data_IF_730134811471
#
_entry.id   IF_730134811471
#
_cell.length_a   1.000
_cell.length_b   1.000
_cell.length_c   1.000
_cell.angle_alpha   90.00
_cell.angle_beta   90.00
_cell.angle_gamma   90.00
#
_symmetry.space_group_name_H-M   'P 1'
#
loop_
_entity.id
_entity.type
_entity.pdbx_description
1 polymer ?
#
# COMPACT_ATOMS: atom_id res chain seq x y z
N UNK A 1 -29.66 -41.37 15.12
CA UNK A 1 -28.59 -40.94 14.08
C UNK A 1 -28.01 -39.67 13.94
N UNK A 2 -28.55 -38.74 13.90
CA UNK A 2 -27.95 -37.25 13.70
C UNK A 2 -27.00 -36.87 14.99
N UNK A 3 -27.50 -37.34 16.21
CA UNK A 3 -27.23 -37.01 17.70
C UNK A 3 -25.75 -37.98 18.10
N UNK A 4 -26.28 -39.27 17.13
CA UNK A 4 -24.82 -40.17 17.89
C UNK A 4 -23.70 -39.51 16.61
N UNK A 5 -23.82 -39.07 15.10
CA UNK A 5 -23.07 -38.57 14.80
C UNK A 5 -22.15 -37.55 15.41
N UNK A 6 -22.93 -36.57 16.03
CA UNK A 6 -22.74 -35.18 16.65
C UNK A 6 -21.73 -35.45 17.53
N UNK A 7 -21.99 -36.79 18.60
CA UNK A 7 -21.47 -36.96 19.62
C UNK A 7 -20.13 -37.82 19.48
N UNK A 8 -19.69 -38.61 18.38
CA UNK A 8 -18.72 -39.00 17.66
C UNK A 8 -17.80 -38.40 17.38
N UNK A 9 -17.96 -37.12 16.72
CA UNK A 9 -17.21 -35.83 16.25
C UNK A 9 -17.50 -34.56 17.54
N UNK A 10 -17.48 -34.79 18.75
CA UNK A 10 -17.41 -33.89 19.99
C UNK A 10 -17.69 -33.09 19.76
N UNK A 11 -18.91 -32.48 19.28
CA UNK A 11 -19.92 -31.45 18.73
C UNK A 11 -20.74 -31.11 20.19
N UNK A 12 -20.42 -29.99 20.54
CA UNK A 12 -21.28 -29.95 22.47
C UNK A 12 -22.38 -28.99 21.55
N UNK A 13 -23.61 -29.21 22.25
CA UNK A 13 -24.69 -28.46 21.95
C UNK A 13 -24.18 -27.34 22.09
N UNK A 14 -24.70 -25.53 21.51
CA UNK A 14 -24.34 -24.65 21.95
C UNK A 14 -26.37 -24.29 22.50
N UNK A 15 -25.90 -24.19 24.26
CA UNK A 15 -27.02 -23.79 24.62
C UNK A 15 -27.27 -22.33 24.00
N UNK A 16 -28.30 -22.10 24.08
CA UNK A 16 -28.93 -20.60 23.48
C UNK A 16 -29.65 -20.32 24.44
N UNK A 17 -28.92 -19.25 25.23
CA UNK A 17 -29.94 -17.76 26.34
C UNK A 17 -30.05 -17.10 25.09
N UNK A 18 -31.71 -16.77 25.06
CA UNK A 18 -31.34 -15.13 24.47
C UNK A 18 -31.10 -13.97 25.51
N UNK A 19 -31.59 -14.13 26.68
CA UNK A 19 -30.77 -12.69 27.19
C UNK A 19 -29.34 -13.00 27.93
N UNK A 20 -28.54 -13.50 27.39
CA UNK A 20 -26.98 -14.11 27.76
C UNK A 20 -26.37 -14.50 25.59
N UNK A 21 -26.22 -13.30 25.53
CA UNK A 21 -25.47 -13.28 23.91
C UNK A 21 -23.84 -13.65 24.09
N UNK A 22 -23.91 -14.06 25.26
CA UNK A 22 -22.63 -15.19 25.14
C UNK A 22 -22.06 -16.17 24.25
N UNK A 23 -23.07 -16.75 24.40
CA UNK A 23 -22.63 -17.97 22.90
C UNK A 23 -23.51 -17.72 21.93
N UNK A 24 -23.06 -16.50 21.44
CA UNK A 24 -22.81 -15.44 20.50
C UNK A 24 -21.07 -15.16 19.93
N UNK A 25 -21.13 -14.82 21.21
CA UNK A 25 -19.79 -14.80 20.91
C UNK A 25 -18.19 -15.61 20.40
N UNK A 26 -17.64 -16.12 19.73
CA UNK A 26 -16.35 -17.19 19.59
C UNK A 26 -16.03 -17.22 20.56
N UNK A 27 -16.33 -18.29 21.83
CA UNK A 27 -15.72 -19.11 22.71
C UNK A 27 -14.11 -18.75 22.79
N UNK A 28 -13.62 -19.38 21.52
CA UNK A 28 -11.85 -18.86 21.36
C UNK A 28 -11.84 -17.63 21.34
N UNK A 29 -12.38 -16.71 21.21
CA UNK A 29 -11.73 -15.34 21.57
C UNK A 29 -12.24 -15.17 22.99
N UNK A 30 -13.31 -15.11 23.53
CA UNK A 30 -13.37 -14.99 24.83
C UNK A 30 -12.63 -15.40 25.71
N UNK A 31 -11.84 -16.80 25.52
CA UNK A 31 -10.99 -17.49 26.47
C UNK A 31 -9.70 -16.78 26.15
N UNK A 32 -9.61 -15.78 25.27
CA UNK A 32 -8.11 -15.12 24.98
C UNK A 32 -7.94 -13.67 26.45
N UNK A 33 -6.07 -14.27 26.84
CA UNK A 33 -6.24 -12.82 27.56
C UNK A 33 -6.12 -11.60 26.60
N UNK A 34 -6.12 -10.55 27.71
CA UNK A 34 -6.45 -8.93 26.70
C UNK A 34 -5.33 -8.93 25.62
N UNK A 35 -3.65 -9.16 26.56
CA UNK A 35 -2.65 -9.58 25.42
C UNK A 35 -2.83 -9.96 23.92
N UNK A 36 -3.19 -11.49 24.09
CA UNK A 36 -3.91 -12.14 23.15
C UNK A 36 -4.32 -11.57 22.27
N UNK A 37 -5.65 -10.81 22.54
CA UNK A 37 -6.40 -10.29 21.61
C UNK A 37 -5.79 -8.92 20.96
N UNK A 38 -5.06 -8.05 22.10
CA UNK A 38 -4.37 -7.32 21.34
C UNK A 38 -3.48 -7.67 19.91
N UNK A 39 -2.55 -8.45 20.16
CA UNK A 39 -1.92 -9.36 19.10
C UNK A 39 -2.63 -9.74 17.88
N UNK A 40 -3.80 -10.30 17.97
CA UNK A 40 -4.58 -10.55 17.31
C UNK A 40 -4.80 -9.51 16.60
N UNK A 41 -5.68 -8.28 17.20
CA UNK A 41 -5.94 -7.06 16.54
C UNK A 41 -4.65 -6.01 16.02
N UNK A 42 -3.67 -6.55 16.46
CA UNK A 42 -2.57 -5.85 15.28
C UNK A 42 -2.09 -6.58 14.32
N UNK A 43 -2.43 -7.95 13.97
CA UNK A 43 -2.00 -8.83 13.12
C UNK A 43 -3.23 -8.58 12.00
N UNK A 44 -4.64 -8.67 12.06
CA UNK A 44 -5.60 -8.14 11.61
C UNK A 44 -5.08 -6.89 10.70
N UNK A 45 -5.40 -6.05 11.98
CA UNK A 45 -4.66 -4.20 11.60
C UNK A 45 -3.67 -4.69 9.88
N UNK A 46 -2.35 -5.44 10.37
CA UNK A 46 -1.17 -5.37 9.33
C UNK A 46 -1.92 -5.85 8.37
N UNK A 47 -2.59 -7.17 8.58
CA UNK A 47 -2.87 -7.70 7.11
C UNK A 47 -3.48 -7.20 6.28
N UNK A 48 -4.44 -6.43 6.66
CA UNK A 48 -5.50 -5.26 6.13
C UNK A 48 -4.65 -4.44 5.61
N UNK A 49 -4.07 -3.56 6.35
CA UNK A 49 -2.79 -2.61 6.08
C UNK A 49 -2.49 -3.29 4.56
N UNK A 50 -1.42 -4.48 5.04
CA UNK A 50 -0.80 -4.91 3.33
C UNK A 50 -1.65 -4.86 2.29
N UNK A 51 -2.91 -5.58 2.15
CA UNK A 51 -4.00 -5.90 1.39
C UNK A 51 -3.89 -4.57 0.97
N UNK A 52 -4.34 -3.26 1.54
CA UNK A 52 -4.94 -1.51 1.10
C UNK A 52 -3.54 -1.53 0.14
N UNK A 53 -2.92 -1.36 0.55
CA UNK A 53 -1.43 -1.08 0.46
C UNK A 53 -1.11 -1.41 -1.48
N UNK A 54 -1.57 -2.68 -1.36
CA UNK A 54 -1.26 -3.37 -3.15
C UNK A 54 -2.02 -2.91 -3.97
N UNK A 55 -3.32 -2.04 -3.15
CA UNK A 55 -4.08 -2.06 -4.43
C UNK A 55 -3.79 -0.21 -4.99
N UNK A 56 -3.23 0.45 -4.18
CA UNK A 56 -2.57 1.86 -4.00
C UNK A 56 -1.68 1.92 -5.14
N UNK A 57 -1.76 3.21 -5.70
CA UNK A 57 -1.37 3.72 -6.86
C UNK A 57 -0.01 4.39 -6.70
N UNK A 58 1.55 3.89 -6.76
CA UNK A 58 2.77 4.88 -6.87
C UNK A 58 2.18 6.00 -7.16
N UNK A 59 2.72 7.17 -6.91
CA UNK A 59 4.04 7.23 -5.70
C UNK A 59 3.57 7.40 -4.15
N UNK A 60 1.90 7.24 -4.03
CA UNK A 60 1.08 7.05 -3.30
C UNK A 60 1.78 5.89 -2.21
N UNK A 61 1.50 4.60 -2.73
CA UNK A 61 1.77 3.52 -2.03
C UNK A 61 3.16 3.36 -1.27
N UNK A 62 4.27 3.96 -2.15
CA UNK A 62 5.66 4.04 -1.24
C UNK A 62 5.57 5.17 -0.25
N UNK A 63 5.11 6.24 -0.07
CA UNK A 63 4.83 7.42 0.61
C UNK A 63 4.22 6.65 2.32
N UNK A 64 2.97 6.10 1.75
CA UNK A 64 2.22 5.04 2.94
C UNK A 64 2.59 3.98 3.51
N UNK A 65 3.35 3.13 2.66
CA UNK A 65 4.51 2.34 3.45
C UNK A 65 5.33 2.81 3.74
N UNK A 66 6.17 3.74 4.08
CA UNK A 66 7.26 4.52 4.62
C UNK A 66 6.79 4.61 6.29
N UNK A 67 5.82 5.69 5.76
CA UNK A 67 5.45 6.43 7.28
C UNK A 67 4.76 4.79 8.14
N UNK A 68 4.22 3.96 7.56
CA UNK A 68 3.94 2.64 9.07
C UNK A 68 5.09 1.96 9.02
N UNK A 69 6.44 2.08 8.20
CA UNK A 69 7.41 1.72 8.33
C UNK A 69 8.31 2.33 9.64
N UNK A 70 8.32 3.93 9.79
CA UNK A 70 8.67 4.46 10.99
C UNK A 70 7.87 4.30 12.03
N UNK A 71 6.18 3.80 12.27
CA UNK A 71 5.60 3.68 12.99
C UNK A 71 5.62 2.20 13.77
N UNK A 72 6.74 1.72 13.09
CA UNK A 72 7.18 0.11 13.63
C UNK A 72 6.09 -1.01 13.57
N UNK A 73 4.81 -0.54 12.59
CA UNK A 73 3.87 -1.32 12.13
C UNK A 73 4.36 -2.39 10.79
N UNK A 74 5.32 -2.32 10.00
CA UNK A 74 5.69 -2.88 9.18
C UNK A 74 7.01 -3.00 9.13
N UNK A 75 7.51 -4.16 9.12
CA UNK A 75 9.08 -4.66 8.84
C UNK A 75 9.74 -4.19 7.95
N UNK A 76 11.26 -4.07 7.87
CA UNK A 76 11.69 -3.61 6.56
C UNK A 76 11.56 -5.17 5.48
N UNK A 77 11.08 -6.34 5.79
CA UNK A 77 11.07 -6.68 4.63
C UNK A 77 9.60 -6.85 4.17
N UNK A 78 8.81 -6.23 4.55
CA UNK A 78 7.31 -5.61 4.24
C UNK A 78 7.69 -4.66 3.60
N UNK A 79 8.19 -3.56 4.07
CA UNK A 79 8.54 -2.35 3.48
C UNK A 79 9.25 -2.64 1.81
N UNK A 80 10.18 -3.71 2.28
CA UNK A 80 10.74 -3.65 0.60
C UNK A 80 10.09 -3.69 -0.76
N UNK A 81 8.70 -5.48 -0.39
CA UNK A 81 8.29 -5.98 -1.05
C UNK A 81 7.18 -4.69 -1.88
N UNK A 82 7.05 -3.54 -0.91
CA UNK A 82 6.04 -2.62 -1.79
C UNK A 82 7.01 -1.42 -2.47
N UNK A 83 8.29 -1.52 -2.61
CA UNK A 83 9.12 -0.60 -2.92
C UNK A 83 9.70 -1.38 -4.25
N UNK A 84 9.69 -2.56 -4.27
CA UNK A 84 10.17 -3.60 -5.02
C UNK A 84 9.18 -4.05 -6.33
N UNK A 85 7.67 -3.78 -6.14
CA UNK A 85 6.94 -4.38 -6.33
C UNK A 85 6.65 -3.48 -8.55
N UNK A 86 6.42 -4.73 -9.11
CA UNK A 86 6.68 -4.10 -10.48
C UNK A 86 5.90 -2.98 -11.05
N UNK A 87 4.99 -2.50 -10.44
CA UNK A 87 4.26 -1.38 -11.20
C UNK A 87 4.87 -0.21 -11.16
N UNK A 88 6.18 0.42 -10.67
CA UNK A 88 7.35 0.88 -10.86
C UNK A 88 7.90 0.32 -12.10
N UNK A 89 8.37 -0.70 -12.27
CA UNK A 89 9.25 -1.59 -13.66
C UNK A 89 8.35 -1.29 -14.82
N UNK A 90 6.98 -0.99 -14.51
CA UNK A 90 6.09 -1.25 -15.71
C UNK A 90 5.51 0.39 -16.28
N UNK A 91 5.87 1.41 -14.70
CA UNK A 91 5.75 2.60 -15.49
C UNK A 91 7.39 2.98 -16.66
N UNK A 92 8.36 2.79 -15.76
CA UNK A 92 9.33 2.79 -16.02
C UNK A 92 9.75 2.18 -17.44
N UNK A 93 8.97 1.10 -17.81
CA UNK A 93 9.12 0.21 -19.25
C UNK A 93 7.88 0.86 -20.32
N UNK A 94 6.47 1.63 -20.08
CA UNK A 94 6.04 1.62 -20.66
C UNK A 94 6.50 3.66 -21.11
N UNK A 95 7.36 4.25 -20.19
CA UNK A 95 7.79 5.49 -20.70
C UNK A 95 9.24 5.24 -20.37
N UNK A 96 9.83 4.82 -21.75
CA UNK A 96 11.87 4.65 -22.28
C UNK A 96 12.05 6.53 -21.52
N UNK A 97 13.05 6.34 -20.58
CA UNK A 97 13.48 7.80 -20.57
C UNK A 97 14.06 8.37 -21.84
N UNK A 98 13.80 9.46 -22.37
CA UNK A 98 14.12 9.62 -23.55
C UNK A 98 16.31 10.01 -22.94
N UNK A 99 16.74 9.04 -24.08
CA UNK A 99 18.48 9.13 -23.88
C UNK A 99 18.70 9.58 -25.50
N UNK A 100 18.61 11.01 -25.15
CA UNK A 100 19.12 11.95 -26.49
C UNK A 100 20.91 11.22 -26.24
N UNK A 101 21.17 10.61 -27.73
CA UNK A 101 22.45 10.09 -27.92
C UNK A 101 23.21 11.56 -28.08
N UNK A 102 23.97 11.85 -26.86
CA UNK A 102 24.74 12.99 -27.28
C UNK A 102 25.87 12.31 -27.43
N UNK A 103 25.99 12.88 -28.88
CA UNK A 103 26.64 12.24 -30.22
C UNK A 103 27.95 13.35 -30.00
N UNK A 104 28.98 12.44 -29.33
CA UNK A 104 30.28 13.50 -29.29
C UNK A 104 30.67 13.08 -30.72
N UNK A 105 30.37 13.57 -31.61
CA UNK A 105 30.94 13.76 -32.79
C UNK A 105 32.59 14.51 -32.18
N UNK A 106 33.82 13.64 -32.43
CA UNK A 106 34.86 14.62 -32.56
C UNK A 106 35.06 15.61 -33.46
N UNK A 107 35.08 16.74 -33.00
CA UNK A 107 36.00 18.01 -34.60
C UNK A 107 36.36 18.86 -33.80
N UNK A 108 37.82 19.05 -33.75
CA UNK A 108 38.83 20.26 -33.61
C UNK A 108 38.32 21.73 -34.32
N UNK A 109 38.18 22.90 -33.89
CA UNK A 109 38.48 23.86 -34.44
C UNK A 109 37.87 25.23 -33.30
N UNK A 110 38.47 26.21 -33.36
CA UNK A 110 38.31 27.35 -32.36
C UNK A 110 37.23 28.30 -33.91
N UNK A 111 36.37 29.19 -32.57
CA UNK A 111 36.16 30.39 -32.97
C UNK A 111 34.89 31.01 -32.30
N UNK A 112 34.76 31.78 -31.64
CA UNK A 112 33.93 33.19 -30.73
C UNK A 112 32.60 33.35 -31.76
N UNK A 113 30.98 33.09 -30.81
CA UNK A 113 30.37 34.18 -31.69
C UNK A 113 29.25 34.49 -30.57
N UNK A 114 28.83 35.36 -30.33
CA UNK A 114 27.55 35.65 -29.33
C UNK A 114 25.88 34.97 -29.65
N UNK A 115 25.44 34.43 -29.06
CA UNK A 115 24.03 34.55 -29.50
C UNK A 115 22.99 34.45 -28.09
N UNK A 116 22.25 35.20 -27.56
CA UNK A 116 20.96 35.52 -27.02
C UNK A 116 20.82 34.54 -25.87
N UNK A 117 19.84 35.48 -24.60
CA UNK A 117 19.50 35.22 -23.28
C UNK A 117 17.87 34.77 -23.83
N UNK A 118 17.54 33.22 -24.13
CA UNK A 118 16.14 33.06 -23.98
C UNK A 118 15.44 33.08 -22.61
N UNK A 119 14.46 33.75 -22.74
CA UNK A 119 13.81 34.24 -21.40
C UNK A 119 13.24 32.93 -21.38
N UNK A 120 13.21 32.56 -20.18
CA UNK A 120 12.70 31.45 -18.93
C UNK A 120 10.92 31.89 -18.79
N UNK A 121 10.19 31.33 -20.25
CA UNK A 121 8.63 31.77 -20.20
C UNK A 121 7.87 30.39 -19.89
N UNK A 122 7.88 30.63 -18.12
CA UNK A 122 6.61 29.72 -17.16
C UNK A 122 5.93 29.64 -17.75
N UNK A 123 5.02 27.93 -18.02
CA UNK A 123 3.42 27.80 -18.81
C UNK A 123 2.54 28.29 -17.60
N UNK A 124 1.48 28.89 -18.32
CA UNK A 124 0.50 29.97 -17.89
C UNK A 124 -0.33 28.55 -16.78
N UNK A 125 -0.26 28.97 -15.11
CA UNK A 125 -1.30 28.35 -14.47
C UNK A 125 -2.65 28.42 -14.99
N UNK A 126 -3.27 26.89 -15.69
CA UNK A 126 -4.68 26.77 -15.43
C UNK A 126 -5.73 27.63 -14.17
N UNK A 127 -6.19 28.28 -14.57
CA UNK A 127 -7.44 29.47 -13.58
C UNK A 127 -8.41 28.83 -13.67
N UNK A 128 -8.65 28.57 -11.69
CA UNK A 128 -10.29 27.96 -11.73
C UNK A 128 -11.34 28.82 -12.48
N UNK A 129 -11.89 28.05 -13.04
CA UNK A 129 -13.09 28.23 -13.87
C UNK A 129 -14.36 27.22 -12.67
N UNK A 130 -14.38 28.18 -11.83
CA UNK A 130 -15.96 28.61 -11.15
C UNK A 130 -16.80 27.33 -11.74
N UNK A 131 -17.18 26.49 -10.77
CA UNK A 131 -18.60 25.86 -10.22
C UNK A 131 -19.59 26.94 -9.63
N UNK A 132 -20.59 27.48 -10.46
CA UNK A 132 -22.13 27.73 -10.03
C UNK A 132 -22.64 26.46 -9.48
N UNK A 133 -23.77 26.88 -8.45
CA UNK A 133 -24.71 25.54 -7.79
C UNK A 133 -25.78 25.46 -8.36
#
# INVERSE_FOLDING_TARGET
ELLSKFAAAQVNPILYDYFDPTHLRDQRHSALTDSEKVMKLQTIFKNNLMRSLSFMRYPTCHSVAKFFHRKEVLTTTELNSFIQNRKQQQIAQTFPSNTTPTAVAARSSSSTSSSQEAVVQSPPAASDTYMQL
#
